data_IF_219656975771
#
_entry.id   IF_219656975771
#
_cell.length_a   1.000
_cell.length_b   1.000
_cell.length_c   1.000
_cell.angle_alpha   90.00
_cell.angle_beta   90.00
_cell.angle_gamma   90.00
#
_symmetry.space_group_name_H-M   'P 1'
#
loop_
_entity.id
_entity.type
_entity.pdbx_description
1 polymer ?
#
# COMPACT_ATOMS: atom_id res chain seq x y z
N UNK A 1 23.24 -29.77 -35.22
CA UNK A 1 23.63 -28.97 -34.17
C UNK A 1 23.12 -29.48 -32.35
N UNK A 2 24.39 -29.69 -32.29
CA UNK A 2 24.31 -30.23 -30.75
C UNK A 2 24.22 -29.14 -29.79
N UNK A 3 23.65 -29.25 -28.80
CA UNK A 3 23.81 -28.92 -27.25
C UNK A 3 24.63 -27.88 -26.82
N UNK A 4 23.80 -26.85 -26.34
CA UNK A 4 24.82 -27.02 -24.32
C UNK A 4 23.45 -26.10 -23.75
N UNK A 5 23.58 -27.54 -22.68
CA UNK A 5 22.52 -27.37 -21.66
C UNK A 5 23.62 -26.26 -20.92
N UNK A 6 23.61 -25.16 -20.64
CA UNK A 6 24.04 -24.37 -19.31
C UNK A 6 23.23 -25.31 -17.65
N UNK A 7 23.93 -26.51 -17.06
CA UNK A 7 23.72 -26.32 -15.80
C UNK A 7 24.58 -25.79 -15.34
N UNK A 8 24.04 -24.77 -14.47
CA UNK A 8 24.45 -24.20 -13.05
C UNK A 8 23.83 -25.36 -12.12
N UNK A 9 25.14 -25.68 -11.42
CA UNK A 9 25.05 -26.35 -9.83
C UNK A 9 25.11 -24.95 -9.22
N UNK A 10 24.16 -24.67 -8.23
CA UNK A 10 24.43 -23.71 -7.55
C UNK A 10 24.37 -24.31 -6.09
N UNK A 11 24.97 -24.92 -5.29
CA UNK A 11 25.34 -25.70 -4.19
C UNK A 11 25.01 -24.82 -2.53
N UNK A 12 24.03 -25.01 -2.08
CA UNK A 12 23.60 -24.67 -0.87
C UNK A 12 24.94 -24.66 0.24
N UNK A 13 25.04 -23.25 0.97
CA UNK A 13 25.59 -23.18 1.93
C UNK A 13 24.56 -23.84 3.47
N UNK A 14 25.10 -24.11 3.71
CA UNK A 14 24.26 -25.31 4.61
C UNK A 14 24.36 -24.05 6.27
N UNK A 15 23.45 -23.56 6.64
CA UNK A 15 23.83 -22.38 8.01
C UNK A 15 23.24 -23.13 9.22
N UNK A 16 24.15 -24.13 9.52
CA UNK A 16 23.83 -25.17 10.57
C UNK A 16 24.02 -23.77 11.77
N UNK A 17 22.90 -24.06 12.88
CA UNK A 17 23.47 -23.69 14.57
C UNK A 17 23.38 -21.98 14.69
N UNK A 18 21.87 -21.50 15.22
CA UNK A 18 22.11 -21.24 16.94
C UNK A 18 20.67 -20.96 17.41
N UNK A 19 19.28 -21.30 17.68
CA UNK A 19 18.54 -20.92 18.15
C UNK A 19 19.02 -20.59 20.09
N UNK A 20 18.86 -19.68 20.10
CA UNK A 20 18.98 -18.62 21.72
C UNK A 20 17.85 -19.13 22.69
N UNK A 21 17.78 -19.94 23.71
CA UNK A 21 17.11 -20.94 24.44
C UNK A 21 16.84 -19.44 25.23
N UNK A 22 15.57 -19.25 25.09
CA UNK A 22 14.97 -18.14 26.17
C UNK A 22 13.87 -18.75 26.77
N UNK A 23 14.68 -19.79 27.75
CA UNK A 23 14.02 -20.20 28.92
C UNK A 23 13.55 -19.35 29.63
N UNK A 24 12.50 -18.24 29.17
CA UNK A 24 12.03 -17.18 30.59
C UNK A 24 10.24 -17.65 30.09
N UNK A 25 9.95 -18.42 31.18
CA UNK A 25 8.70 -18.44 31.43
C UNK A 25 8.59 -17.39 32.20
N UNK A 26 7.92 -16.66 32.29
CA UNK A 26 7.39 -15.17 32.44
C UNK A 26 5.52 -15.82 32.59
N UNK A 27 5.68 -16.60 33.57
CA UNK A 27 4.24 -16.58 34.24
C UNK A 27 3.64 -15.45 34.22
N UNK A 28 3.38 -14.34 33.50
CA UNK A 28 2.39 -13.32 33.50
C UNK A 28 0.61 -14.46 34.34
N UNK A 29 1.17 -14.78 35.26
CA UNK A 29 -0.75 -14.48 36.35
C UNK A 29 -1.24 -13.21 36.42
N UNK A 30 -1.23 -12.22 34.86
CA UNK A 30 -1.94 -11.63 34.86
C UNK A 30 -3.43 -11.78 34.41
N UNK A 31 -3.98 -11.51 35.04
CA UNK A 31 -6.18 -11.74 35.21
C UNK A 31 -5.99 -10.50 34.40
N UNK A 32 -6.20 -10.25 33.42
CA UNK A 32 -6.66 -9.68 32.16
C UNK A 32 -8.22 -9.70 31.50
N UNK A 33 -8.90 -8.82 33.27
CA UNK A 33 -10.09 -8.92 32.95
C UNK A 33 -10.28 -7.88 31.60
N UNK A 34 -10.55 -8.49 30.72
CA UNK A 34 -10.71 -7.76 28.89
C UNK A 34 -12.05 -7.13 29.83
N UNK A 35 -12.45 -6.04 29.10
CA UNK A 35 -13.56 -4.73 29.22
C UNK A 35 -14.43 -5.50 28.44
N UNK A 36 -16.07 -5.75 28.60
CA UNK A 36 -17.11 -7.04 28.20
C UNK A 36 -17.21 -6.35 26.58
N UNK A 37 -16.63 -5.24 26.10
CA UNK A 37 -16.71 -4.21 24.88
C UNK A 37 -15.41 -5.21 23.61
N UNK A 38 -14.48 -5.44 24.77
CA UNK A 38 -13.30 -6.01 23.80
C UNK A 38 -12.98 -7.64 23.42
N UNK A 39 -14.25 -8.22 24.24
CA UNK A 39 -14.18 -9.40 24.04
C UNK A 39 -14.26 -10.06 22.29
N UNK A 40 -15.40 -9.56 21.38
CA UNK A 40 -15.76 -9.53 20.22
C UNK A 40 -14.16 -9.51 19.36
N UNK A 41 -13.47 -8.59 19.74
CA UNK A 41 -11.96 -7.99 18.61
C UNK A 41 -10.91 -9.12 18.90
N UNK A 42 -10.79 -9.98 20.09
CA UNK A 42 -9.94 -11.19 20.21
C UNK A 42 -10.41 -12.03 19.51
N UNK A 43 -11.76 -12.24 19.56
CA UNK A 43 -11.98 -13.95 18.76
C UNK A 43 -12.18 -13.53 17.31
N UNK A 44 -11.84 -12.19 16.72
CA UNK A 44 -12.56 -12.01 15.47
C UNK A 44 -10.81 -11.56 15.25
N UNK A 45 -9.67 -12.46 14.95
CA UNK A 45 -8.72 -12.70 14.35
C UNK A 45 -8.09 -13.44 13.05
N UNK A 46 -7.75 -13.01 11.61
CA UNK A 46 -7.29 -13.97 11.27
C UNK A 46 -6.75 -15.19 11.78
N UNK A 47 -7.40 -16.31 11.26
CA UNK A 47 -6.78 -17.58 11.40
C UNK A 47 -5.53 -18.40 10.99
N UNK A 48 -5.28 -17.53 9.50
CA UNK A 48 -3.95 -17.64 8.78
C UNK A 48 -3.58 -16.40 7.52
N UNK A 49 -2.39 -16.45 7.94
CA UNK A 49 -1.69 -15.47 6.73
C UNK A 49 -2.25 -15.55 5.17
N UNK A 50 -2.49 -14.67 4.79
CA UNK A 50 -3.27 -14.78 3.37
C UNK A 50 -1.95 -14.63 2.46
N UNK A 51 -2.09 -16.13 1.18
CA UNK A 51 -1.30 -15.97 0.22
C UNK A 51 -0.58 -15.14 -0.58
N UNK A 52 0.24 -14.98 -1.02
CA UNK A 52 0.69 -13.80 -1.90
C UNK A 52 -0.43 -13.51 -3.40
N UNK A 53 -0.38 -14.91 -3.96
CA UNK A 53 -1.46 -15.17 -5.27
C UNK A 53 -2.72 -14.87 -4.41
N UNK A 54 -3.39 -15.01 -3.68
CA UNK A 54 -4.49 -14.48 -2.92
C UNK A 54 -4.89 -12.92 -2.39
N UNK A 55 -3.64 -12.65 -1.80
CA UNK A 55 -3.46 -10.56 -1.82
C UNK A 55 -3.29 -10.21 -3.58
N UNK A 56 -2.76 -10.55 -4.61
CA UNK A 56 -2.58 -10.09 -5.80
C UNK A 56 -4.15 -10.17 -6.45
N UNK A 57 -4.69 -11.12 -6.56
CA UNK A 57 -6.13 -11.67 -7.06
C UNK A 57 -6.61 -10.19 -6.09
N UNK A 58 -6.99 -10.26 -5.45
CA UNK A 58 -7.81 -8.82 -4.58
C UNK A 58 -7.58 -7.05 -5.64
N UNK A 59 -6.45 -7.31 -5.17
CA UNK A 59 -5.76 -6.32 -5.58
C UNK A 59 -5.63 -5.82 -7.21
N UNK A 60 -5.90 -6.44 -7.97
CA UNK A 60 -5.75 -6.62 -9.49
C UNK A 60 -7.25 -5.55 -9.76
N UNK A 61 -8.34 -5.74 -9.31
CA UNK A 61 -9.53 -4.70 -9.37
C UNK A 61 -8.99 -3.45 -9.10
N UNK A 62 -8.20 -2.94 -8.42
CA UNK A 62 -8.24 -1.73 -7.80
C UNK A 62 -7.03 -1.02 -8.47
N UNK A 63 -7.22 -1.33 -9.62
CA UNK A 63 -6.34 -0.01 -10.60
C UNK A 63 -7.26 1.69 -11.23
N UNK A 64 -5.95 2.40 -11.38
CA UNK A 64 -5.92 3.52 -11.32
C UNK A 64 -6.96 3.97 -12.71
N UNK A 65 -7.99 4.37 -12.73
CA UNK A 65 -8.75 4.55 -13.48
C UNK A 65 -8.35 5.84 -14.69
N UNK A 66 -8.46 5.49 -16.30
CA UNK A 66 -7.87 6.47 -17.19
C UNK A 66 -9.13 7.86 -17.18
N UNK A 67 -8.52 8.62 -17.11
CA UNK A 67 -9.71 9.75 -17.11
C UNK A 67 -9.30 10.53 -18.13
N UNK A 68 -10.59 10.34 -19.24
CA UNK A 68 -10.69 11.11 -20.60
C UNK A 68 -11.20 12.88 -19.91
N UNK A 69 -11.91 13.46 -18.74
CA UNK A 69 -11.84 14.36 -18.74
C UNK A 69 -10.95 15.48 -18.29
N UNK A 70 -10.45 15.73 -18.91
CA UNK A 70 -8.93 16.99 -19.23
C UNK A 70 -9.00 17.34 -20.37
N UNK A 71 -9.44 18.47 -20.58
CA UNK A 71 -9.69 19.74 -21.76
C UNK A 71 -8.65 21.18 -21.07
N UNK A 72 -8.05 21.40 -22.84
CA UNK A 72 -7.25 22.77 -21.98
C UNK A 72 -8.25 23.60 -21.76
N UNK A 73 -7.47 24.47 -21.43
CA UNK A 73 -7.83 26.26 -20.46
C UNK A 73 -7.82 27.38 -22.11
N UNK A 74 -8.86 27.67 -22.49
CA UNK A 74 -9.32 28.37 -22.96
C UNK A 74 -8.16 29.72 -22.84
N UNK A 75 -7.63 30.10 -21.57
CA UNK A 75 -7.23 31.58 -21.66
C UNK A 75 -6.05 31.02 -21.25
N UNK A 76 -5.47 30.16 -20.80
CA UNK A 76 -3.79 29.81 -20.74
C UNK A 76 -3.39 28.44 -21.13
N UNK A 77 -4.29 27.58 -21.93
CA UNK A 77 -3.96 26.24 -22.74
C UNK A 77 -3.18 25.50 -21.58
N UNK A 78 -3.38 25.60 -20.13
CA UNK A 78 -2.79 24.18 -19.58
C UNK A 78 -4.07 23.42 -19.41
N UNK A 79 -3.87 22.10 -18.86
CA UNK A 79 -4.97 21.23 -18.92
C UNK A 79 -5.23 21.85 -17.55
N UNK A 80 -6.98 21.26 -17.86
CA UNK A 80 -7.90 21.62 -16.41
C UNK A 80 -8.67 20.35 -16.68
N UNK A 81 -9.90 19.98 -15.66
CA UNK A 81 -10.86 18.97 -15.52
C UNK A 81 -11.75 19.51 -16.37
N UNK A 82 -12.75 18.85 -16.83
CA UNK A 82 -14.36 19.35 -17.14
C UNK A 82 -14.82 19.75 -16.26
N UNK A 83 -15.49 20.78 -16.65
CA UNK A 83 -16.43 21.55 -15.61
C UNK A 83 -16.02 22.13 -14.62
N UNK A 84 -14.44 22.07 -14.12
CA UNK A 84 -13.83 23.02 -13.36
C UNK A 84 -13.11 24.08 -13.91
N UNK A 85 -12.98 25.33 -12.66
CA UNK A 85 -11.81 25.86 -12.89
C UNK A 85 -10.83 25.74 -13.09
N UNK A 86 -9.94 26.60 -13.91
CA UNK A 86 -8.32 26.24 -14.29
C UNK A 86 -7.49 26.73 -12.77
N UNK A 87 -6.72 25.81 -12.11
CA UNK A 87 -6.35 26.11 -11.21
C UNK A 87 -5.56 27.45 -11.45
N UNK A 88 -4.36 27.18 -12.54
CA UNK A 88 -3.95 28.58 -12.70
C UNK A 88 -4.06 29.70 -12.97
N UNK A 89 -5.46 30.23 -13.78
CA UNK A 89 -5.76 31.39 -14.06
C UNK A 89 -6.73 31.80 -12.64
N UNK A 90 -6.87 30.67 -12.15
CA UNK A 90 -7.49 30.86 -10.64
C UNK A 90 -6.68 31.25 -9.51
N UNK A 91 -5.40 30.88 -9.43
CA UNK A 91 -4.42 31.56 -8.75
C UNK A 91 -3.78 32.72 -9.28
N UNK A 92 -3.75 32.77 -10.08
CA UNK A 92 -3.28 34.42 -10.90
C UNK A 92 -4.30 35.37 -10.44
N UNK A 93 -5.67 35.70 -10.70
CA UNK A 93 -6.25 36.40 -10.21
C UNK A 93 -7.04 36.75 -8.77
N UNK A 94 -6.85 35.48 -8.50
CA UNK A 94 -6.75 35.45 -6.54
C UNK A 94 -5.90 36.31 -6.34
N UNK A 95 -4.67 36.15 -6.63
CA UNK A 95 -3.27 37.00 -6.44
C UNK A 95 -3.70 38.11 -6.72
N UNK A 96 -3.80 38.51 -7.79
CA UNK A 96 -3.79 39.93 -8.27
C UNK A 96 -5.58 40.77 -7.73
N UNK A 97 -6.50 40.27 -7.11
CA UNK A 97 -7.44 40.60 -6.78
C UNK A 97 -6.66 41.10 -4.89
N UNK A 98 -5.88 40.08 -4.46
CA UNK A 98 -5.32 40.18 -3.02
C UNK A 98 -4.53 41.83 -2.69
N UNK A 99 -3.98 41.55 -4.47
CA UNK A 99 -2.96 42.85 -3.94
C UNK A 99 -3.26 43.64 -4.59
N UNK A 100 -4.74 44.18 -5.25
CA UNK A 100 -5.63 45.07 -5.63
C UNK A 100 -6.37 45.73 -4.09
N UNK A 101 -6.83 45.04 -3.15
CA UNK A 101 -7.29 45.13 -1.52
C UNK A 101 -6.63 45.45 -0.63
#
# INVERSE_FOLDING_TARGET
MALARLGYHFSLPSLTQQTPQLRGAIAVAGTFKTPIWLEPFLWAAPKKKTSHSKKRMRASNKGLENKENVTQCPACGNNKLLHHLCSHCYSEIKNAHKVAN
#
